data_IF_724268644691
#
_entry.id   IF_724268644691
#
_cell.length_a   1.000
_cell.length_b   1.000
_cell.length_c   1.000
_cell.angle_alpha   90.00
_cell.angle_beta   90.00
_cell.angle_gamma   90.00
#
_symmetry.space_group_name_H-M   'P 1'
#
loop_
_entity.id
_entity.type
_entity.pdbx_description
1 polymer ?
#
# COMPACT_ATOMS: atom_id res chain seq x y z
N UNK A 1 18.36 -12.56 19.76
CA UNK A 1 17.56 -12.40 18.54
C UNK A 1 18.11 -12.17 17.04
N UNK A 2 18.64 -12.47 16.14
CA UNK A 2 19.11 -12.27 14.77
C UNK A 2 18.64 -10.97 13.76
N UNK A 3 18.90 -9.96 14.38
CA UNK A 3 17.88 -9.07 13.29
C UNK A 3 18.48 -9.26 11.55
N UNK A 4 17.99 -10.32 10.93
CA UNK A 4 17.70 -10.00 9.30
C UNK A 4 17.63 -9.14 8.87
N UNK A 5 18.63 -7.43 8.33
CA UNK A 5 18.26 -6.92 7.99
C UNK A 5 18.70 -7.01 6.20
N UNK A 6 16.78 -7.39 5.74
CA UNK A 6 16.97 -7.91 4.55
C UNK A 6 16.87 -6.67 3.30
N UNK A 7 18.01 -6.41 3.16
CA UNK A 7 18.25 -5.12 2.09
C UNK A 7 17.14 -5.29 1.31
N UNK A 8 16.24 -4.27 1.32
CA UNK A 8 14.71 -4.50 0.66
C UNK A 8 14.79 -4.23 -1.23
N UNK A 9 15.88 -3.18 -1.60
CA UNK A 9 16.48 -3.39 -2.83
C UNK A 9 17.04 -4.07 -3.78
N UNK A 10 17.53 -4.97 -2.79
CA UNK A 10 18.46 -6.41 -3.18
C UNK A 10 17.02 -7.86 -3.11
N UNK A 11 16.20 -7.47 -2.02
CA UNK A 11 15.17 -8.45 -2.65
C UNK A 11 14.06 -8.55 -3.96
N UNK A 12 14.25 -7.13 -3.79
CA UNK A 12 13.01 -6.85 -5.10
C UNK A 12 13.79 -6.72 -6.58
N UNK A 13 14.89 -6.62 -6.56
CA UNK A 13 15.96 -6.74 -7.50
C UNK A 13 15.98 -8.60 -8.02
N UNK A 14 16.25 -9.65 -6.78
CA UNK A 14 16.28 -11.12 -6.84
C UNK A 14 14.84 -11.53 -7.10
N UNK A 15 13.77 -10.88 -6.76
CA UNK A 15 12.02 -10.71 -7.42
C UNK A 15 12.11 -10.76 -8.66
N UNK A 16 12.54 -9.98 -9.19
CA UNK A 16 12.74 -9.11 -10.85
C UNK A 16 13.19 -10.49 -11.48
N UNK A 17 14.26 -11.03 -11.48
CA UNK A 17 15.39 -11.53 -11.64
C UNK A 17 14.99 -13.00 -11.56
N UNK A 18 13.88 -13.48 -10.54
CA UNK A 18 13.34 -14.80 -10.24
C UNK A 18 12.04 -14.91 -11.48
N UNK A 19 11.43 -14.03 -11.89
CA UNK A 19 10.34 -13.84 -12.53
C UNK A 19 10.82 -14.08 -13.91
N UNK A 20 12.06 -13.49 -14.01
CA UNK A 20 12.43 -13.72 -15.61
C UNK A 20 12.89 -14.97 -15.92
N UNK A 21 13.86 -15.63 -15.26
CA UNK A 21 14.30 -17.30 -15.14
C UNK A 21 13.06 -18.54 -15.14
N UNK A 22 11.90 -17.77 -14.88
CA UNK A 22 10.72 -18.42 -14.97
C UNK A 22 10.16 -18.61 -15.72
N UNK A 23 10.27 -17.54 -16.99
CA UNK A 23 9.67 -17.80 -18.23
C UNK A 23 10.17 -18.45 -19.43
N UNK A 24 11.63 -19.50 -18.45
CA UNK A 24 12.64 -19.79 -20.19
C UNK A 24 11.98 -21.60 -20.36
N UNK A 25 11.27 -22.02 -19.43
CA UNK A 25 10.93 -23.32 -19.68
C UNK A 25 9.29 -23.54 -20.02
N UNK A 26 8.18 -22.98 -20.18
CA UNK A 26 7.25 -23.60 -20.34
C UNK A 26 6.67 -23.48 -22.29
N UNK A 27 7.36 -24.59 -22.97
CA UNK A 27 6.97 -24.77 -24.38
C UNK A 27 5.96 -25.86 -23.97
N UNK A 28 4.41 -25.39 -24.12
CA UNK A 28 2.88 -26.44 -24.63
C UNK A 28 2.72 -25.32 -25.19
N UNK A 29 2.17 -25.57 -26.51
CA UNK A 29 1.58 -24.72 -27.51
C UNK A 29 0.24 -24.57 -27.16
N UNK A 30 -0.36 -23.49 -26.28
CA UNK A 30 -1.55 -22.24 -26.19
C UNK A 30 -0.96 -21.31 -25.79
N UNK A 31 -1.64 -20.22 -26.57
CA UNK A 31 -1.07 -18.65 -26.68
C UNK A 31 -1.15 -18.54 -25.08
N UNK A 32 0.96 -18.44 -24.82
CA UNK A 32 1.19 -17.93 -23.90
C UNK A 32 0.62 -16.60 -23.67
N UNK A 33 -0.05 -16.53 -22.58
CA UNK A 33 -0.19 -15.38 -21.27
C UNK A 33 0.70 -14.22 -21.26
N UNK A 34 1.00 -13.17 -22.25
CA UNK A 34 1.51 -12.65 -22.17
C UNK A 34 2.30 -11.49 -20.93
N UNK A 35 2.95 -11.24 -20.93
CA UNK A 35 3.31 -10.21 -20.06
C UNK A 35 2.59 -8.78 -19.92
N UNK A 36 2.45 -8.28 -18.62
CA UNK A 36 1.99 -6.95 -18.77
C UNK A 36 2.71 -5.55 -17.89
N UNK A 37 2.92 -4.91 -18.41
CA UNK A 37 3.19 -3.50 -17.81
C UNK A 37 1.79 -2.59 -17.14
N UNK A 38 1.71 -2.72 -15.99
CA UNK A 38 0.73 -1.59 -15.29
C UNK A 38 1.30 -0.35 -14.72
N UNK A 39 0.56 0.77 -15.01
CA UNK A 39 0.46 2.02 -14.64
C UNK A 39 -1.15 2.34 -14.50
N UNK A 40 -1.19 3.19 -13.46
CA UNK A 40 -2.14 4.05 -12.84
C UNK A 40 -2.32 4.83 -11.72
N UNK A 41 -3.52 5.39 -11.12
CA UNK A 41 -3.44 6.10 -10.18
C UNK A 41 -4.59 5.27 -8.94
N UNK A 42 -4.02 5.57 -8.00
CA UNK A 42 -4.82 5.03 -6.74
C UNK A 42 -5.15 6.22 -5.74
N UNK A 43 -6.36 6.33 -5.75
CA UNK A 43 -7.21 6.85 -4.47
C UNK A 43 -7.11 6.43 -2.80
N UNK A 44 -6.34 6.61 -2.28
CA UNK A 44 -6.32 6.30 -0.86
C UNK A 44 -6.78 6.83 -0.15
N UNK A 45 -7.57 5.96 1.17
CA UNK A 45 -7.98 6.68 2.56
C UNK A 45 -6.86 5.54 2.97
N UNK A 46 -5.96 6.66 4.22
CA UNK A 46 -4.74 6.27 4.81
C UNK A 46 -6.41 6.30 6.44
N UNK A 47 -6.47 4.95 7.21
CA UNK A 47 -6.76 5.42 8.31
C UNK A 47 -5.70 5.54 9.78
N UNK A 48 -4.28 6.07 9.29
CA UNK A 48 -3.29 6.26 10.45
C UNK A 48 -4.16 7.09 11.59
N UNK A 49 -4.78 7.87 11.26
CA UNK A 49 -4.92 9.32 12.16
C UNK A 49 -6.60 8.63 12.18
N UNK A 50 -7.53 8.01 12.00
CA UNK A 50 -8.64 7.39 11.85
C UNK A 50 -9.66 7.33 12.75
N UNK A 51 -9.04 6.67 14.08
CA UNK A 51 -9.24 6.87 15.30
C UNK A 51 -9.37 8.07 16.18
N UNK A 52 -8.85 9.37 15.67
CA UNK A 52 -8.66 10.57 16.23
C UNK A 52 -10.08 11.09 16.13
N UNK A 53 -10.81 11.77 16.64
CA UNK A 53 -12.29 12.35 16.91
C UNK A 53 -12.78 13.28 18.18
N UNK A 54 -13.57 14.28 17.52
CA UNK A 54 -13.96 15.45 18.26
C UNK A 54 -13.50 16.73 18.49
N UNK A 55 -14.00 17.93 18.94
CA UNK A 55 -13.74 19.29 18.71
C UNK A 55 -12.34 19.41 18.21
N UNK A 56 -12.05 20.69 17.36
CA UNK A 56 -10.99 20.81 17.61
C UNK A 56 -9.98 20.11 16.86
N UNK A 57 -9.83 18.91 16.25
CA UNK A 57 -9.20 18.34 15.08
C UNK A 57 -9.97 18.32 13.82
N UNK A 58 -9.07 18.09 12.95
CA UNK A 58 -8.87 18.01 11.64
C UNK A 58 -8.02 16.44 11.25
N UNK A 59 -8.82 15.98 10.63
CA UNK A 59 -8.07 14.52 10.06
C UNK A 59 -8.22 14.58 8.74
N UNK A 60 -7.09 14.59 7.78
CA UNK A 60 -6.98 14.65 6.39
C UNK A 60 -6.49 12.78 5.99
N UNK A 61 -7.30 11.99 5.49
CA UNK A 61 -7.68 10.45 5.31
C UNK A 61 -6.98 10.46 3.91
N UNK A 62 -7.24 10.94 2.85
CA UNK A 62 -7.67 10.89 1.51
C UNK A 62 -6.50 11.31 0.98
N UNK A 63 -5.87 10.53 -0.11
CA UNK A 63 -4.66 10.79 -1.33
C UNK A 63 -4.47 10.27 -1.96
N UNK A 64 -3.83 10.83 -3.11
CA UNK A 64 -3.54 10.01 -4.67
C UNK A 64 -2.27 9.44 -4.53
N UNK A 65 -2.27 7.88 -5.00
CA UNK A 65 -0.59 7.41 -5.01
C UNK A 65 -0.24 7.31 -6.77
N UNK A 66 0.55 7.07 -7.31
CA UNK A 66 0.39 6.36 -8.35
C UNK A 66 0.93 4.98 -8.46
N UNK A 67 0.29 4.20 -9.14
CA UNK A 67 0.40 2.23 -9.43
C UNK A 67 1.27 2.28 -10.16
N UNK A 68 2.26 0.93 -10.02
CA UNK A 68 3.38 0.94 -11.06
C UNK A 68 3.47 -1.14 -11.03
N UNK A 69 3.57 -1.70 -11.64
CA UNK A 69 3.40 -3.02 -12.13
C UNK A 69 3.66 -3.87 -12.10
N UNK A 70 4.00 -4.98 -13.36
CA UNK A 70 4.30 -6.04 -13.22
C UNK A 70 3.60 -7.56 -13.27
N UNK A 71 2.62 -7.60 -14.43
CA UNK A 71 2.15 -8.85 -14.66
C UNK A 71 2.62 -10.02 -15.34
N UNK A 72 3.12 -10.91 -14.37
CA UNK A 72 3.89 -12.77 -15.15
C UNK A 72 2.81 -13.33 -15.29
N UNK A 73 1.78 -13.82 -16.58
CA UNK A 73 0.79 -15.14 -16.16
C UNK A 73 1.96 -16.28 -16.22
N UNK A 74 0.96 -17.10 -15.06
CA UNK A 74 1.66 -18.21 -14.61
C UNK A 74 0.60 -19.24 -15.53
N UNK A 75 -0.81 -19.46 -15.84
CA UNK A 75 -1.97 -19.57 -16.76
C UNK A 75 -2.81 -19.08 -16.98
N UNK A 76 -3.77 -19.56 -17.67
CA UNK A 76 -4.91 -18.68 -18.22
C UNK A 76 -5.43 -17.83 -17.29
N UNK A 77 -5.85 -18.20 -15.92
CA UNK A 77 -6.36 -18.00 -14.65
C UNK A 77 -5.53 -17.25 -13.79
N UNK A 78 -4.56 -17.34 -13.56
CA UNK A 78 -3.25 -16.93 -12.77
C UNK A 78 -1.81 -16.66 -12.81
N UNK A 79 -1.44 -15.41 -12.63
CA UNK A 79 -0.48 -14.87 -12.77
C UNK A 79 -0.01 -13.97 -11.19
N UNK A 80 1.66 -14.12 -11.26
CA UNK A 80 2.41 -13.41 -10.68
C UNK A 80 2.17 -11.67 -10.71
N UNK A 81 2.15 -10.84 -9.79
CA UNK A 81 2.27 -9.72 -10.18
C UNK A 81 3.21 -8.69 -8.68
N UNK A 82 4.03 -8.13 -9.18
CA UNK A 82 4.93 -7.06 -8.41
C UNK A 82 4.67 -6.04 -9.00
N UNK A 83 4.94 -4.85 -7.70
CA UNK A 83 4.86 -3.67 -8.14
C UNK A 83 5.24 -2.34 -7.35
N UNK A 84 5.12 -1.20 -7.30
CA UNK A 84 4.97 -0.17 -6.61
C UNK A 84 3.85 1.01 -6.42
N UNK A 85 3.55 1.37 -5.24
CA UNK A 85 3.12 2.64 -4.90
C UNK A 85 4.02 3.98 -5.05
N UNK A 86 3.66 4.85 -5.66
CA UNK A 86 4.15 6.07 -5.11
C UNK A 86 3.74 6.82 -3.76
N UNK A 87 4.23 7.73 -2.79
CA UNK A 87 3.87 8.43 -1.61
C UNK A 87 2.81 8.59 -1.91
N UNK A 88 2.72 8.48 -0.31
CA UNK A 88 0.83 9.15 -0.25
C UNK A 88 1.19 9.45 1.51
N UNK A 89 0.27 10.43 1.62
CA UNK A 89 0.34 10.82 2.87
C UNK A 89 -1.05 11.24 3.88
N UNK A 90 -0.77 10.96 5.39
CA UNK A 90 -2.38 11.24 6.09
C UNK A 90 -2.14 12.33 7.04
N UNK A 91 -2.80 13.40 7.69
CA UNK A 91 -2.57 14.08 9.22
C UNK A 91 -3.67 14.20 9.76
N UNK A 92 -3.41 14.78 10.90
CA UNK A 92 -4.08 15.15 12.29
C UNK A 92 -3.65 16.65 12.44
N UNK A 93 -4.72 17.50 12.56
CA UNK A 93 -4.24 18.92 13.14
C UNK A 93 -5.01 19.12 14.66
N UNK A 94 -4.45 18.98 15.30
CA UNK A 94 -4.80 19.19 16.64
C UNK A 94 -4.71 21.05 17.22
N UNK A 95 -5.98 21.86 17.40
CA UNK A 95 -5.31 22.91 17.53
C UNK A 95 -5.68 23.68 19.04
N UNK A 96 -5.94 22.54 19.83
CA UNK A 96 -5.70 22.93 21.86
C UNK A 96 -5.36 21.72 22.06
N UNK A 97 -4.88 21.99 23.25
CA UNK A 97 -4.70 20.84 24.26
C UNK A 97 -5.91 19.56 24.46
N UNK A 98 -5.48 18.27 23.90
CA UNK A 98 -6.44 17.30 23.78
C UNK A 98 -5.91 15.44 24.32
N UNK A 99 -7.09 15.02 25.48
CA UNK A 99 -6.49 13.94 25.41
C UNK A 99 -7.28 12.77 25.18
N UNK A 100 -7.38 11.64 24.66
CA UNK A 100 -7.85 10.61 23.77
C UNK A 100 -7.48 9.15 24.19
N UNK A 101 -8.04 8.54 23.08
CA UNK A 101 -7.16 7.27 22.31
C UNK A 101 -7.52 7.18 21.13
N UNK A 102 -5.81 6.88 20.32
CA UNK A 102 -5.41 6.43 19.31
C UNK A 102 -5.03 5.15 18.60
N UNK A 103 -5.79 4.46 18.25
CA UNK A 103 -5.46 3.19 17.99
C UNK A 103 -5.79 2.25 19.08
N UNK A 104 -6.49 2.34 20.16
CA UNK A 104 -6.95 1.94 21.75
C UNK A 104 -5.49 2.31 22.82
N UNK A 105 -4.65 3.19 22.47
CA UNK A 105 -3.76 3.38 23.31
C UNK A 105 -4.41 5.10 23.52
N UNK A 106 -3.48 5.08 24.86
CA UNK A 106 -3.82 7.01 25.29
C UNK A 106 -2.55 7.73 24.89
N UNK A 107 -3.60 9.17 24.82
CA UNK A 107 -3.04 10.19 24.00
C UNK A 107 -3.02 11.22 24.67
N UNK A 108 -1.84 12.22 24.98
CA UNK A 108 -2.61 13.94 25.17
C UNK A 108 -1.49 14.74 24.91
N UNK A 109 -1.86 15.52 24.29
CA UNK A 109 -1.03 17.73 23.63
C UNK A 109 -1.43 18.00 24.46
N UNK A 110 -0.51 18.68 25.30
CA UNK A 110 -0.57 20.41 25.74
C UNK A 110 -0.65 21.49 24.99
N UNK A 111 -1.13 21.06 23.53
CA UNK A 111 -1.55 22.47 22.79
C UNK A 111 -1.26 22.34 21.53
N UNK A 112 -1.60 23.54 20.61
CA UNK A 112 -1.86 23.14 19.36
C UNK A 112 -0.22 21.93 18.67
N UNK A 113 -0.84 21.17 17.99
CA UNK A 113 0.23 20.32 16.45
C UNK A 113 -0.67 19.64 15.86
N UNK A 114 0.65 19.07 15.07
CA UNK A 114 -0.18 18.34 13.75
C UNK A 114 0.97 17.25 13.39
N UNK A 115 0.02 15.91 13.75
CA UNK A 115 1.14 14.53 13.31
C UNK A 115 0.97 14.48 12.11
N UNK A 116 1.86 13.66 11.40
CA UNK A 116 1.60 13.19 9.97
C UNK A 116 2.27 12.50 9.78
N UNK A 117 1.61 11.08 9.04
CA UNK A 117 2.15 9.76 8.70
C UNK A 117 2.04 9.65 7.41
N UNK A 118 3.79 9.97 6.59
CA UNK A 118 3.96 9.92 5.39
C UNK A 118 4.50 8.26 4.89
N UNK A 119 4.13 8.22 3.59
CA UNK A 119 4.74 7.50 2.85
C UNK A 119 5.82 7.72 2.23
N UNK A 120 6.95 7.32 1.45
CA UNK A 120 7.65 7.79 0.21
C UNK A 120 7.36 6.81 -0.83
N UNK A 121 7.31 5.31 -0.76
CA UNK A 121 7.00 4.81 -1.98
C UNK A 121 7.04 3.11 -0.99
N UNK A 122 6.56 2.63 -1.15
CA UNK A 122 5.75 1.33 -1.07
C UNK A 122 6.15 0.15 -2.36
N UNK A 123 5.91 -1.33 -1.69
CA UNK A 123 6.02 -1.96 -2.79
C UNK A 123 4.95 -3.35 -2.57
N UNK A 124 4.76 -3.90 -3.34
CA UNK A 124 3.93 -4.93 -3.27
C UNK A 124 4.18 -6.65 -4.31
N UNK A 125 3.54 -7.55 -4.06
CA UNK A 125 4.41 -9.06 -4.71
C UNK A 125 3.30 -9.66 -4.73
N UNK A 126 2.52 -10.49 -5.47
CA UNK A 126 1.49 -11.43 -5.13
C UNK A 126 0.68 -12.00 -6.28
N UNK A 127 -0.08 -12.98 -6.07
CA UNK A 127 -0.86 -13.58 -6.78
C UNK A 127 -2.36 -12.83 -7.24
N UNK A 128 -2.35 -12.96 -8.51
CA UNK A 128 -3.48 -12.53 -9.24
C UNK A 128 -4.62 -13.75 -10.19
N UNK A 129 -6.13 -13.56 -9.25
CA UNK A 129 -6.45 -14.94 -10.12
C UNK A 129 -7.26 -14.67 -10.96
N UNK A 130 -7.91 -14.39 -12.23
CA UNK A 130 -8.81 -13.80 -13.17
C UNK A 130 -10.01 -15.11 -13.47
N UNK A 131 -11.03 -14.72 -13.73
CA UNK A 131 -12.09 -15.28 -14.51
C UNK A 131 -11.77 -15.42 -16.45
N UNK A 132 -12.34 -16.34 -17.16
CA UNK A 132 -11.51 -16.35 -18.00
C UNK A 132 -11.23 -15.83 -18.71
N UNK A 133 -10.24 -15.83 -19.67
CA UNK A 133 -9.51 -14.27 -20.54
C UNK A 133 -10.30 -14.21 -22.20
N UNK A 134 -11.62 -14.98 -22.13
CA UNK A 134 -11.70 -14.74 -23.13
C UNK A 134 -12.92 -13.78 -23.74
N UNK A 135 -13.29 -12.99 -22.49
CA UNK A 135 -14.54 -12.18 -22.59
C UNK A 135 -13.64 -10.44 -22.17
N UNK A 136 -14.34 -9.63 -22.79
CA UNK A 136 -14.23 -8.01 -22.80
C UNK A 136 -13.82 -7.60 -21.37
N UNK A 137 -14.88 -8.82 -20.68
CA UNK A 137 -14.76 -7.73 -19.27
C UNK A 137 -14.04 -9.20 -18.33
N UNK A 138 -12.84 -9.20 -17.68
CA UNK A 138 -12.65 -10.16 -16.52
C UNK A 138 -12.89 -9.59 -15.35
N UNK A 139 -13.01 -10.14 -14.50
CA UNK A 139 -13.74 -10.22 -12.84
C UNK A 139 -12.07 -10.94 -12.54
N UNK A 140 -11.57 -9.98 -11.40
CA UNK A 140 -10.26 -11.02 -10.55
C UNK A 140 -9.88 -10.48 -9.16
N UNK A 141 -9.31 -11.26 -8.47
CA UNK A 141 -8.58 -10.98 -7.22
C UNK A 141 -7.43 -11.30 -7.00
N UNK A 142 -6.57 -10.29 -6.31
CA UNK A 142 -5.57 -10.17 -5.93
C UNK A 142 -4.86 -10.40 -4.74
N UNK A 143 -3.99 -10.93 -4.20
CA UNK A 143 -3.45 -11.27 -2.81
C UNK A 143 -2.31 -11.27 -2.59
N UNK A 144 -1.62 -10.87 -1.85
CA UNK A 144 -0.10 -11.29 -1.39
C UNK A 144 0.81 -10.44 -0.78
N UNK A 145 1.88 -9.55 -0.43
CA UNK A 145 2.08 -8.89 0.67
C UNK A 145 2.78 -7.51 0.24
N UNK A 146 2.48 -6.89 0.94
CA UNK A 146 3.13 -5.55 1.07
C UNK A 146 3.66 -4.87 1.66
N UNK A 147 4.86 -4.50 1.22
CA UNK A 147 6.08 -4.08 1.93
C UNK A 147 6.24 -2.05 2.09
N UNK A 148 5.60 -2.12 3.20
CA UNK A 148 5.73 -0.69 3.84
C UNK A 148 7.04 0.14 4.15
N UNK A 149 6.90 1.34 4.26
CA UNK A 149 7.81 2.39 5.48
C UNK A 149 6.92 3.76 5.86
N UNK A 150 6.69 3.51 7.20
CA UNK A 150 6.28 5.04 6.76
C UNK A 150 7.03 5.96 8.01
N UNK A 151 6.72 7.39 8.06
CA UNK A 151 7.48 8.15 8.37
C UNK A 151 6.49 9.14 9.15
N UNK A 152 6.24 9.17 10.39
CA UNK A 152 5.81 9.54 11.29
C UNK A 152 6.22 10.57 11.67
N UNK A 153 5.67 12.08 11.58
CA UNK A 153 6.08 13.52 12.56
C UNK A 153 5.33 14.22 13.24
N UNK A 154 5.73 14.62 14.44
CA UNK A 154 5.17 15.55 15.01
C UNK A 154 5.51 16.93 15.43
N UNK A 155 4.63 17.72 14.61
CA UNK A 155 5.15 19.25 14.10
C UNK A 155 4.28 20.00 15.58
N UNK A 156 4.92 21.66 15.64
CA UNK A 156 4.34 22.29 16.04
C UNK A 156 4.53 23.00 17.36
N UNK A 157 3.74 24.04 18.47
CA UNK A 157 4.46 24.17 19.25
C UNK A 157 4.73 23.73 20.98
N UNK A 158 4.07 22.33 20.76
CA UNK A 158 3.27 21.30 21.98
C UNK A 158 4.31 20.22 21.79
N UNK A 159 3.93 19.33 22.72
CA UNK A 159 4.63 17.92 23.02
C UNK A 159 2.89 17.14 22.69
N UNK A 160 3.73 15.90 22.41
CA UNK A 160 2.76 14.78 22.13
C UNK A 160 2.91 13.48 23.30
N UNK A 161 2.39 13.53 24.23
CA UNK A 161 2.52 12.27 25.03
C UNK A 161 1.45 10.80 24.13
N UNK A 162 2.06 9.79 23.70
CA UNK A 162 1.41 8.72 23.13
C UNK A 162 1.74 7.03 23.99
N UNK A 163 0.93 6.83 24.43
CA UNK A 163 1.53 5.02 25.47
C UNK A 163 2.40 5.71 26.46
N UNK A 164 2.21 6.53 27.17
CA UNK A 164 3.23 7.03 28.02
C UNK A 164 5.03 7.40 27.66
N UNK A 165 4.74 7.21 26.25
CA UNK A 165 6.49 7.98 25.56
C UNK A 165 5.94 9.42 25.03
N UNK A 166 6.83 10.37 25.24
CA UNK A 166 6.67 12.03 25.02
C UNK A 166 7.30 12.05 23.82
N UNK A 167 6.99 12.66 22.32
CA UNK A 167 7.12 12.98 21.37
C UNK A 167 7.34 14.93 21.54
N UNK A 168 8.33 15.37 21.25
CA UNK A 168 8.51 16.65 21.23
C UNK A 168 8.22 16.96 20.00
N UNK A 169 7.77 18.76 19.59
CA UNK A 169 7.92 19.35 18.20
C UNK A 169 8.79 19.11 17.43
N UNK A 170 8.93 18.62 16.61
CA UNK A 170 10.15 17.90 15.35
C UNK A 170 10.60 16.33 15.91
N UNK A 171 9.85 15.60 16.33
CA UNK A 171 9.99 14.22 16.89
C UNK A 171 9.44 13.84 15.49
N UNK A 172 10.54 12.42 14.77
CA UNK A 172 10.36 12.02 13.94
C UNK A 172 10.53 10.41 14.26
N UNK A 173 9.79 9.78 13.84
CA UNK A 173 9.61 7.99 13.71
C UNK A 173 9.68 7.34 12.82
N UNK A 174 10.24 6.45 12.00
CA UNK A 174 10.21 5.56 11.31
C UNK A 174 9.83 4.17 11.08
N UNK A 175 9.31 3.97 10.89
CA UNK A 175 9.04 2.32 10.80
C UNK A 175 8.36 1.88 9.69
N UNK A 176 8.86 0.62 9.64
CA UNK A 176 7.85 -0.55 8.54
C UNK A 176 8.00 -1.59 8.47
N UNK A 177 6.97 -2.42 7.78
CA UNK A 177 6.99 -3.70 7.62
C UNK A 177 6.26 -4.45 6.66
N UNK A 178 5.46 -5.63 7.17
CA UNK A 178 5.33 -5.83 5.70
C UNK A 178 3.85 -7.04 6.53
N UNK A 179 2.89 -6.34 5.29
CA UNK A 179 1.46 -7.06 6.25
C UNK A 179 0.85 -7.94 4.44
N UNK A 180 -0.04 -8.58 4.70
CA UNK A 180 -1.04 -9.14 3.63
C UNK A 180 -2.01 -7.96 2.68
N UNK A 181 -2.30 -7.53 2.18
CA UNK A 181 -2.81 -6.78 1.11
C UNK A 181 -4.22 -8.65 0.49
N UNK A 182 -5.64 -7.51 0.08
CA UNK A 182 -6.39 -8.19 -0.76
C UNK A 182 -6.52 -7.02 -1.68
N UNK A 183 -7.36 -7.66 -3.08
CA UNK A 183 -7.67 -6.65 -4.30
C UNK A 183 -8.86 -7.42 -4.85
N UNK A 184 -9.96 -7.00 -4.94
CA UNK A 184 -11.02 -7.00 -6.29
C UNK A 184 -11.30 -6.40 -6.92
N UNK A 185 -11.32 -7.09 -8.48
CA UNK A 185 -11.24 -6.03 -9.88
C UNK A 185 -11.43 -6.48 -10.60
N UNK A 186 -12.05 -5.26 -11.64
CA UNK A 186 -12.25 -5.83 -13.20
C UNK A 186 -11.16 -5.07 -14.12
N UNK A 187 -10.83 -5.96 -15.04
CA UNK A 187 -10.28 -5.59 -15.97
C UNK A 187 -11.09 -5.69 -17.57
N UNK A 188 -10.93 -4.29 -18.22
CA UNK A 188 -11.57 -4.25 -19.81
C UNK A 188 -10.48 -4.10 -20.74
N UNK A 189 -11.22 -4.85 -22.13
CA UNK A 189 -9.98 -5.19 -22.79
C UNK A 189 -10.40 -4.35 -23.58
N UNK A 190 -9.31 -2.88 -24.30
CA UNK A 190 -9.37 -1.66 -24.86
C UNK A 190 -9.09 -2.52 -26.58
N UNK A 191 -8.04 -3.27 -26.40
CA UNK A 191 -7.06 -3.94 -28.24
C UNK A 191 -6.64 -5.01 -27.51
N UNK A 192 -6.58 -6.09 -28.22
CA UNK A 192 -5.40 -7.34 -27.90
C UNK A 192 -4.37 -6.62 -27.07
N UNK A 193 -3.79 -6.01 -27.15
CA UNK A 193 -2.74 -5.39 -26.25
C UNK A 193 -2.63 -4.55 -25.06
N UNK A 194 -4.18 -4.28 -24.61
CA UNK A 194 -4.06 -3.01 -23.55
C UNK A 194 -5.88 -3.28 -23.17
N UNK A 195 -5.61 -3.02 -22.05
CA UNK A 195 -6.44 -2.70 -20.72
C UNK A 195 -6.70 -1.58 -19.96
N UNK A 196 -7.86 -1.84 -19.50
CA UNK A 196 -8.02 -0.91 -18.39
C UNK A 196 -8.88 -1.27 -16.87
N UNK A 197 -8.17 -1.73 -15.79
CA UNK A 197 -8.38 -1.99 -14.79
C UNK A 197 -8.77 -0.98 -14.05
N UNK A 198 -9.96 -1.18 -13.26
CA UNK A 198 -10.62 -0.75 -11.93
C UNK A 198 -10.54 -1.72 -11.12
N UNK A 199 -9.95 -1.54 -9.70
CA UNK A 199 -9.45 -2.15 -8.41
C UNK A 199 -10.19 -1.48 -6.94
N UNK A 200 -10.44 -2.55 -6.23
CA UNK A 200 -10.72 -2.03 -4.67
C UNK A 200 -9.41 -3.04 -4.09
N UNK A 201 -8.57 -2.28 -3.12
CA UNK A 201 -7.47 -2.99 -2.93
C UNK A 201 -7.65 -2.32 -1.19
N UNK A 202 -7.24 -3.08 -0.19
CA UNK A 202 -7.29 -3.32 1.12
C UNK A 202 -5.72 -3.58 1.69
N UNK A 203 -4.89 -3.14 2.30
CA UNK A 203 -3.99 -3.67 2.81
C UNK A 203 -3.84 -2.95 4.16
N UNK A 204 -3.74 -4.43 5.15
CA UNK A 204 -3.34 -3.77 6.46
C UNK A 204 -1.89 -3.67 6.56
N UNK A 205 -2.16 -2.94 7.96
CA UNK A 205 -0.45 -2.07 8.27
C UNK A 205 -0.66 -2.62 9.85
N UNK A 206 0.32 -3.71 10.46
CA UNK A 206 0.01 -4.00 11.82
C UNK A 206 1.31 -3.50 12.50
N UNK A 207 1.57 -3.61 13.79
CA UNK A 207 2.36 -2.62 14.83
C UNK A 207 2.81 -1.79 14.32
N UNK A 208 2.50 -0.36 13.18
CA UNK A 208 2.96 0.32 12.95
C UNK A 208 3.12 1.28 13.77
N UNK A 209 2.97 1.46 14.88
CA UNK A 209 3.40 2.51 16.17
C UNK A 209 2.93 2.31 17.44
N UNK A 210 3.92 1.15 17.96
CA UNK A 210 3.72 0.30 19.74
C UNK A 210 2.63 -0.50 19.60
N UNK A 211 2.60 -1.18 18.64
CA UNK A 211 1.17 -2.29 18.44
C UNK A 211 -0.21 -1.79 18.16
N UNK A 212 0.00 -0.03 17.26
CA UNK A 212 -1.05 0.16 16.83
C UNK A 212 -0.76 -0.48 15.36
N UNK A 213 -2.20 -0.23 14.73
CA UNK A 213 -2.91 -0.96 13.23
C UNK A 213 -3.52 -0.36 13.04
N UNK A 214 -3.46 0.24 11.26
CA UNK A 214 -4.28 0.88 10.60
C UNK A 214 -4.49 0.33 9.26
N UNK A 215 -5.42 0.67 8.79
CA UNK A 215 -5.62 -0.24 6.99
C UNK A 215 -5.69 0.88 5.88
N UNK A 216 -4.93 0.67 5.22
CA UNK A 216 -5.05 1.47 3.78
C UNK A 216 -5.90 1.06 2.95
N UNK A 217 -7.13 1.71 2.51
CA UNK A 217 -8.24 1.17 1.63
C UNK A 217 -7.72 1.95 0.04
N UNK A 218 -8.08 1.43 -0.69
CA UNK A 218 -8.23 2.57 -2.46
C UNK A 218 -8.60 2.17 -3.31
N UNK A 219 -8.85 2.84 -4.07
CA UNK A 219 -9.84 2.27 -5.40
C UNK A 219 -8.50 2.40 -6.49
N UNK A 220 -8.23 1.56 -7.19
CA UNK A 220 -7.10 2.17 -8.27
C UNK A 220 -7.99 2.07 -9.87
N UNK A 221 -7.35 2.93 -10.42
CA UNK A 221 -7.81 3.25 -12.41
C UNK A 221 -6.36 2.72 -12.93
N UNK A 222 -5.96 1.71 -13.43
CA UNK A 222 -4.56 1.19 -14.13
C UNK A 222 -5.08 0.64 -15.36
N UNK A 223 -3.82 1.18 -16.40
CA UNK A 223 -3.76 1.29 -17.70
C UNK A 223 -2.67 0.19 -17.98
N UNK A 224 -2.87 -1.07 -18.65
CA UNK A 224 -2.16 -1.84 -18.87
C UNK A 224 -2.11 -2.12 -20.16
N UNK A 225 -0.55 -2.31 -20.81
CA UNK A 225 -0.03 -2.91 -21.77
C UNK A 225 0.44 -4.47 -22.06
N UNK A 226 0.25 -5.14 -22.80
CA UNK A 226 1.06 -6.80 -23.45
C UNK A 226 2.34 -6.32 -23.82
N UNK A 227 3.03 -7.34 -24.11
CA UNK A 227 4.18 -7.42 -24.79
C UNK A 227 4.51 -8.94 -25.15
#
# INVERSE_FOLDING_TARGET
>A
MINIYINKHKLIFQLLVLSSLLTSNITQAHEVPKTSINAGLLLIQNNAFGSLSGANLSVDKNDFAGIFSLTQPISPSVAFEAGALTGFESSANITKSKSGTLHGKSYSSDGALTLEAKTEMSYFAGMKFSTSNHESINAYIKTGLHFWEVDFSVSGSSSLTYNGTSYNSNSFLKVDGSDPYLGLGLTYSTSNKSFISFDYLTMASTNAIQGAEFDIDGYSLTWSLNF
#
